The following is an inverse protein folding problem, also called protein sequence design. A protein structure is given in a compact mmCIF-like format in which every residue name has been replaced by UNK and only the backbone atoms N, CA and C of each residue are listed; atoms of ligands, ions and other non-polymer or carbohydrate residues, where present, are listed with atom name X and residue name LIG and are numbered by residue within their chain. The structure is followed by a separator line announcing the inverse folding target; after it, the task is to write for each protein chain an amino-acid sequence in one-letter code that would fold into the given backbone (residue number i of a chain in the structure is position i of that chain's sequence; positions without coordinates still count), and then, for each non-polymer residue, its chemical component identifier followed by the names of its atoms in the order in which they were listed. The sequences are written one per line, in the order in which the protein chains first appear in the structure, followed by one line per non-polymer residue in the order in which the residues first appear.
data_IF_887839495995
#
_entry.id   IF_887839495995
#
_cell.length_a   1.000
_cell.length_b   1.000
_cell.length_c   1.000
_cell.angle_alpha   90.00
_cell.angle_beta   90.00
_cell.angle_gamma   90.00
#
_symmetry.space_group_name_H-M   'P 1'
#
loop_
_entity.id
_entity.type
_entity.pdbx_description
1 polymer ?
#
# COMPACT_ATOMS: atom_id res chain seq x y z
N UNK A 1 -1.55 19.53 -22.72
CA UNK A 1 -0.52 20.28 -22.69
C UNK A 1 0.26 19.35 -21.93
N UNK A 2 2.05 19.19 -22.65
CA UNK A 2 3.03 18.79 -22.07
C UNK A 2 3.47 19.34 -21.15
N UNK A 3 3.92 18.92 -19.99
CA UNK A 3 4.93 19.63 -18.71
C UNK A 3 6.14 20.08 -19.40
N UNK A 4 7.03 21.28 -18.79
CA UNK A 4 8.10 21.23 -19.27
C UNK A 4 8.95 20.58 -18.42
N UNK A 5 10.21 20.17 -18.71
CA UNK A 5 11.91 19.97 -17.59
C UNK A 5 11.34 20.13 -16.51
N UNK A 6 10.88 21.24 -15.78
CA UNK A 6 10.97 21.23 -14.52
C UNK A 6 9.82 20.24 -13.60
N UNK A 7 8.31 20.57 -14.25
CA UNK A 7 7.40 20.10 -13.95
C UNK A 7 7.13 18.63 -13.80
N UNK A 8 8.44 17.90 -15.09
CA UNK A 8 8.38 16.32 -15.13
C UNK A 8 9.04 16.23 -13.77
N UNK A 9 10.53 16.86 -13.45
CA UNK A 9 11.10 16.28 -12.59
C UNK A 9 10.35 16.66 -10.82
N UNK A 10 9.69 17.61 -10.75
CA UNK A 10 9.08 17.91 -9.46
C UNK A 10 7.71 16.41 -9.53
N UNK A 11 6.86 15.95 -10.83
CA UNK A 11 6.46 15.03 -10.44
C UNK A 11 6.95 13.58 -10.11
N UNK A 12 7.81 13.13 -10.84
CA UNK A 12 8.75 12.13 -10.86
C UNK A 12 9.65 12.58 -9.45
N UNK A 13 9.62 13.23 -8.32
CA UNK A 13 10.09 13.41 -7.27
C UNK A 13 8.90 12.74 -6.35
N UNK A 14 7.88 13.79 -6.67
CA UNK A 14 6.80 13.41 -5.32
C UNK A 14 6.19 11.90 -5.77
N UNK A 15 6.22 11.11 -6.67
CA UNK A 15 5.97 10.22 -7.16
C UNK A 15 6.77 9.05 -6.56
N UNK A 16 8.09 8.95 -6.63
CA UNK A 16 8.94 8.46 -6.08
C UNK A 16 8.91 8.77 -4.24
N UNK A 17 8.84 9.74 -3.97
CA UNK A 17 8.62 9.75 -2.05
C UNK A 17 7.62 9.67 -2.47
N UNK A 18 6.22 9.61 -2.08
CA UNK A 18 4.99 8.87 -2.12
C UNK A 18 4.93 7.32 -2.42
N UNK A 19 6.08 6.65 -3.44
CA UNK A 19 6.03 5.46 -3.24
C UNK A 19 7.13 4.75 -1.92
N UNK A 20 7.96 5.44 -1.50
CA UNK A 20 9.35 5.10 -1.05
C UNK A 20 8.08 4.87 0.40
N UNK A 21 7.38 5.79 0.57
CA UNK A 21 6.48 6.39 2.20
C UNK A 21 5.80 5.14 2.05
N UNK A 22 5.06 4.60 1.24
CA UNK A 22 4.17 3.93 0.94
C UNK A 22 4.72 2.45 1.70
N UNK A 23 5.87 1.88 0.79
CA UNK A 23 6.23 0.41 1.36
C UNK A 23 7.44 0.70 2.62
N UNK A 24 8.20 2.14 2.48
CA UNK A 24 8.50 1.84 3.99
C UNK A 24 7.66 1.91 5.16
N UNK A 25 6.44 1.97 4.79
CA UNK A 25 5.28 2.18 6.06
C UNK A 25 4.44 0.85 6.12
N UNK A 26 4.45 0.05 4.71
CA UNK A 26 3.92 -1.08 4.72
C UNK A 26 5.26 -2.58 5.90
N UNK A 27 6.63 -1.78 5.02
CA UNK A 27 7.26 -2.73 6.08
C UNK A 27 7.08 -2.29 7.93
N UNK A 28 7.05 -1.11 7.96
CA UNK A 28 6.66 -0.76 9.16
C UNK A 28 5.58 -1.67 9.48
N UNK A 29 4.54 -2.00 9.26
CA UNK A 29 3.27 -2.53 9.75
C UNK A 29 3.94 -3.88 9.90
N UNK A 30 4.82 -4.58 8.72
CA UNK A 30 5.02 -6.08 8.98
C UNK A 30 5.89 -6.37 10.05
N UNK A 31 6.82 -5.34 10.57
CA UNK A 31 7.78 -5.43 11.70
C UNK A 31 6.58 -5.50 12.81
N UNK A 32 5.65 -4.05 12.97
CA UNK A 32 4.80 -4.33 14.17
C UNK A 32 4.03 -5.41 14.15
N UNK A 33 2.99 -6.16 13.16
CA UNK A 33 2.25 -7.27 13.56
C UNK A 33 3.15 -8.25 14.07
N UNK A 34 4.25 -8.78 12.97
CA UNK A 34 5.21 -9.89 13.66
C UNK A 34 5.71 -9.73 14.96
N UNK A 35 6.21 -8.57 14.85
CA UNK A 35 6.99 -8.44 16.37
C UNK A 35 6.73 -7.58 17.48
N UNK A 36 6.33 -6.89 17.00
CA UNK A 36 5.39 -5.47 17.84
C UNK A 36 5.05 -6.12 19.11
N UNK A 37 4.23 -6.88 19.19
CA UNK A 37 3.61 -6.96 20.57
C UNK A 37 3.94 -7.74 21.63
N UNK A 38 4.07 -6.98 22.33
CA UNK A 38 4.27 -7.64 23.93
C UNK A 38 3.23 -7.39 24.97
N UNK A 39 3.57 -7.94 25.88
CA UNK A 39 1.89 -7.67 27.12
C UNK A 39 1.74 -6.44 27.36
N UNK A 40 2.37 -5.78 27.68
CA UNK A 40 2.54 -4.09 28.40
C UNK A 40 2.46 -3.28 27.24
N UNK A 41 1.99 -3.25 26.01
CA UNK A 41 2.11 -2.49 24.67
C UNK A 41 0.64 -3.12 24.04
N UNK A 42 0.32 -3.43 24.36
CA UNK A 42 -1.31 -4.22 22.93
C UNK A 42 -1.46 -3.06 22.17
N UNK A 43 -1.79 -2.28 23.15
CA UNK A 43 -2.77 -0.92 22.76
C UNK A 43 -2.00 0.03 21.95
N UNK A 44 -0.50 0.16 22.54
CA UNK A 44 0.47 1.11 21.57
C UNK A 44 0.91 0.74 20.49
N UNK A 45 1.35 -0.84 20.36
CA UNK A 45 1.16 -1.51 19.16
C UNK A 45 0.15 -1.77 18.05
N UNK A 46 -1.33 -1.12 18.54
CA UNK A 46 -2.55 -1.64 17.58
C UNK A 46 -2.54 0.37 17.22
N UNK A 47 -2.34 0.52 18.44
CA UNK A 47 -2.79 2.45 17.71
C UNK A 47 -1.45 3.22 16.90
N UNK A 48 -0.52 1.86 17.12
CA UNK A 48 0.63 2.82 16.36
C UNK A 48 0.64 2.39 14.32
N UNK A 49 -0.12 0.75 14.70
CA UNK A 49 -0.44 0.61 13.28
C UNK A 49 -1.89 1.10 12.80
N UNK A 50 -2.84 1.70 13.28
CA UNK A 50 -3.90 2.22 13.01
C UNK A 50 -3.55 3.73 12.59
N UNK A 51 -2.86 4.37 13.48
CA UNK A 51 -2.56 5.79 12.37
C UNK A 51 -1.28 5.85 11.49
N UNK A 52 -0.53 4.86 11.39
CA UNK A 52 0.60 4.32 10.13
C UNK A 52 -0.33 4.44 9.14
N UNK A 53 -1.39 3.69 9.01
CA UNK A 53 -2.20 3.02 7.87
C UNK A 53 -3.13 4.48 7.48
N UNK A 54 -3.82 5.10 8.78
CA UNK A 54 -4.73 6.10 8.39
C UNK A 54 -3.70 7.39 8.29
N UNK A 55 -2.62 7.84 8.35
CA UNK A 55 -2.29 8.72 8.28
C UNK A 55 -0.87 8.85 7.22
N UNK A 56 -0.44 7.81 7.07
CA UNK A 56 0.88 7.79 6.07
C UNK A 56 0.57 6.56 4.74
N UNK A 57 0.02 5.27 4.84
CA UNK A 57 -0.10 4.56 3.89
C UNK A 57 -1.34 5.37 2.81
N UNK A 58 -2.36 5.34 3.19
CA UNK A 58 -4.12 5.89 2.94
C UNK A 58 -3.28 7.01 1.88
N UNK A 59 -3.31 8.00 2.97
CA UNK A 59 -2.31 9.31 1.85
C UNK A 59 -1.56 9.18 0.63
N UNK A 60 -0.36 8.38 1.06
CA UNK A 60 0.85 7.75 0.04
C UNK A 60 -0.08 7.29 -1.30
N UNK A 61 -0.76 6.20 -0.46
CA UNK A 61 -1.63 5.27 -2.00
C UNK A 61 -2.31 6.54 -3.00
N UNK A 62 -3.06 7.41 -2.60
CA UNK A 62 -3.94 8.31 -3.26
C UNK A 62 -2.96 9.06 -3.79
N UNK A 63 -2.03 10.20 -3.45
CA UNK A 63 -0.86 10.88 -3.43
C UNK A 63 -0.63 9.77 -4.99
N UNK A 64 -0.24 8.81 -4.71
CA UNK A 64 0.44 7.90 -5.96
C UNK A 64 -0.63 7.68 -6.91
N UNK A 65 -1.98 7.65 -6.87
CA UNK A 65 -3.09 7.44 -7.43
C UNK A 65 -3.26 8.86 -8.44
N UNK A 66 -2.86 9.43 -7.67
CA UNK A 66 -2.45 11.33 -8.52
C UNK A 66 -1.93 11.49 -9.26
N UNK A 67 -0.41 11.40 -8.68
CA UNK A 67 0.65 11.66 -9.75
C UNK A 67 0.73 10.79 -10.41
N UNK A 68 0.30 9.09 -10.38
CA UNK A 68 0.05 8.39 -11.71
C UNK A 68 -0.40 9.15 -12.90
N UNK A 69 -1.54 9.82 -12.64
CA UNK A 69 -2.64 9.81 -13.62
C UNK A 69 -2.17 11.30 -13.99
N UNK A 70 -1.01 12.13 -13.58
CA UNK A 70 -0.76 13.27 -14.01
C UNK A 70 0.27 12.55 -14.78
N UNK A 71 1.34 11.50 -14.41
CA UNK A 71 1.73 11.02 -15.59
C UNK A 71 1.65 10.65 -16.82
N UNK A 72 0.02 9.94 -16.82
CA UNK A 72 -0.03 9.42 -17.78
C UNK A 72 -1.12 9.71 -18.76
N UNK A 73 -1.46 11.48 -18.14
CA UNK A 73 -2.46 12.60 -18.44
C UNK A 73 -0.85 13.86 -19.39
N UNK A 74 -0.44 13.84 -18.47
CA UNK A 74 0.92 15.19 -18.96
C UNK A 74 1.59 14.83 -19.37
N UNK A 75 2.60 13.56 -19.70
CA UNK A 75 3.84 12.51 -20.15
C UNK A 75 3.20 12.52 -21.49
N UNK A 76 4.22 11.81 -22.62
CA UNK A 76 3.73 10.89 -23.34
C UNK A 76 3.59 9.80 -23.16
N UNK A 77 3.82 9.18 -21.89
CA UNK A 77 3.21 7.54 -21.80
C UNK A 77 1.90 7.23 -22.02
N UNK A 78 0.70 8.20 -21.62
CA UNK A 78 -0.76 7.93 -21.95
C UNK A 78 -1.31 6.71 -21.20
N UNK A 79 -2.35 6.53 -21.26
CA UNK A 79 -2.78 5.64 -20.36
C UNK A 79 -2.94 4.11 -20.65
N UNK A 80 -3.01 4.14 -21.95
CA UNK A 80 -3.36 2.54 -22.84
C UNK A 80 -2.21 2.53 -23.63
N UNK A 81 -1.15 3.30 -23.43
CA UNK A 81 0.04 3.02 -24.72
C UNK A 81 0.76 1.97 -24.39
N UNK A 82 0.94 1.29 -22.94
CA UNK A 82 1.43 0.40 -22.44
C UNK A 82 0.96 -0.18 -21.52
N UNK A 83 0.96 -1.53 -21.48
CA UNK A 83 0.06 -2.32 -20.66
C UNK A 83 0.26 -2.66 -19.62
N UNK A 84 1.62 -2.44 -18.99
CA UNK A 84 1.87 -2.16 -17.48
C UNK A 84 1.83 -0.84 -16.64
N UNK A 85 0.98 -0.24 -17.43
CA UNK A 85 0.80 1.21 -17.27
C UNK A 85 -0.75 0.80 -16.27
N UNK A 86 -1.54 0.12 -16.86
CA UNK A 86 -2.81 -0.26 -16.85
C UNK A 86 -2.29 -1.71 -15.27
N UNK A 87 -1.67 -2.32 -15.29
CA UNK A 87 -1.46 -3.24 -14.25
C UNK A 87 -0.97 -2.44 -13.40
N UNK A 88 -0.14 -1.26 -13.33
CA UNK A 88 0.38 -0.15 -11.79
C UNK A 88 -0.97 0.48 -11.76
N UNK A 89 -1.73 0.85 -12.90
CA UNK A 89 -3.35 1.36 -11.77
C UNK A 89 -4.29 -0.01 -10.73
N UNK A 90 -4.26 -1.21 -11.49
CA UNK A 90 -5.01 -2.26 -10.95
C UNK A 90 -4.41 -2.30 -9.85
N UNK A 91 -2.64 -2.38 -9.60
CA UNK A 91 -1.48 -2.93 -8.39
C UNK A 91 -2.25 -1.71 -7.53
N UNK A 92 -2.34 -0.51 -7.49
CA UNK A 92 -2.45 0.73 -6.74
C UNK A 92 -3.82 0.77 -6.40
N UNK A 93 -4.79 0.24 -7.07
CA UNK A 93 -6.22 0.60 -6.34
C UNK A 93 -6.67 -1.14 -5.83
N UNK A 94 -6.10 -1.99 -5.87
CA UNK A 94 -6.05 -2.97 -5.03
C UNK A 94 -6.44 -3.07 -3.46
N UNK A 95 -4.87 -2.59 -3.20
CA UNK A 95 -4.77 -2.15 -1.97
C UNK A 95 -5.25 -1.43 -0.71
N UNK A 96 -5.85 -0.26 -2.10
CA UNK A 96 -7.42 1.39 -1.43
C UNK A 96 -8.44 0.19 -0.70
N UNK A 97 -9.17 -0.75 -1.89
CA UNK A 97 -10.31 -1.42 -1.61
C UNK A 97 -9.81 -2.77 -0.94
N UNK A 98 -8.96 -3.53 -0.89
CA UNK A 98 -8.67 -4.53 0.41
C UNK A 98 -8.28 -3.95 1.75
N UNK A 99 -7.74 -2.88 1.41
CA UNK A 99 -7.60 -2.56 2.59
C UNK A 99 -8.38 -1.62 4.04
N UNK A 100 -9.55 -1.66 2.94
CA UNK A 100 -10.63 -1.09 3.36
C UNK A 100 -11.29 -1.87 4.23
N UNK A 101 -12.17 -2.95 3.37
CA UNK A 101 -12.84 -4.05 3.16
C UNK A 101 -12.41 -5.13 3.95
N UNK A 102 -10.64 -6.06 3.60
CA UNK A 102 -10.65 -6.82 4.26
C UNK A 102 -9.64 -6.64 5.70
N UNK A 103 -8.55 -5.75 5.62
CA UNK A 103 -7.74 -5.54 6.91
C UNK A 103 -8.35 -4.80 7.71
N UNK A 104 -9.12 -3.64 7.47
CA UNK A 104 -10.00 -2.92 8.61
C UNK A 104 -10.93 -3.67 9.59
N UNK A 105 -11.57 -4.93 9.36
CA UNK A 105 -12.37 -5.63 10.42
C UNK A 105 -11.56 -6.70 11.52
N UNK A 106 -10.63 -7.49 10.97
CA UNK A 106 -9.29 -7.51 11.92
C UNK A 106 -8.58 -6.49 12.83
N UNK A 107 -8.32 -5.33 12.13
CA UNK A 107 -8.00 -4.80 12.95
C UNK A 107 -8.55 -4.08 14.61
N UNK A 108 -9.95 -3.90 13.65
CA UNK A 108 -11.00 -3.34 14.59
C UNK A 108 -11.34 -4.39 15.81
N UNK A 109 -11.23 -5.88 15.10
CA UNK A 109 -11.43 -7.08 16.43
C UNK A 109 -10.54 -7.21 17.28
N UNK A 110 -9.23 -7.12 16.82
CA UNK A 110 -7.81 -6.92 17.65
C UNK A 110 -8.21 -5.72 18.60
N UNK A 111 -8.05 -4.48 18.42
CA UNK A 111 -8.81 -3.19 18.93
C UNK A 111 -9.59 -3.78 20.26
N UNK A 112 -11.14 -4.09 20.08
CA UNK A 112 -11.67 -4.35 20.67
C UNK A 112 -11.73 -5.13 21.77
N UNK A 113 -10.70 -6.68 21.26
CA UNK A 113 -10.14 -7.42 22.30
C UNK A 113 -8.91 -6.45 23.28
N UNK A 114 -8.18 -6.53 22.38
CA UNK A 114 -7.13 -5.41 23.54
C UNK A 114 -7.86 -4.45 24.53
N UNK A 115 -8.62 -3.37 24.30
CA UNK A 115 -9.46 -2.79 25.21
C UNK A 115 -10.42 -4.09 26.02
N UNK A 116 -10.78 -4.76 26.16
CA UNK A 116 -11.58 -5.86 26.79
C UNK A 116 -10.45 -6.22 27.91
N UNK A 117 -9.97 -7.21 27.80
CA UNK A 117 -8.92 -8.23 28.18
C UNK A 117 -7.42 -7.60 28.34
N UNK A 118 -6.94 -6.36 27.84
CA UNK A 118 -5.73 -6.12 27.91
C UNK A 118 -4.61 -6.74 27.61
N UNK A 119 -3.77 -7.12 27.98
CA UNK A 119 -2.60 -7.97 27.72
C UNK A 119 -2.96 -9.53 27.90
N UNK A 120 -4.30 -9.85 28.00
CA UNK A 120 -4.56 -11.12 28.52
C UNK A 120 -5.49 -11.55 26.93
N UNK A 121 -5.21 -10.41 25.70
CA UNK A 121 -5.49 -10.64 24.54
C UNK A 121 -4.75 -11.42 23.91
N UNK A 122 -3.81 -11.01 23.89
CA UNK A 122 -2.29 -12.10 23.24
C UNK A 122 -2.61 -13.73 22.88
N UNK A 123 -2.84 -14.02 24.11
CA UNK A 123 -4.13 -15.53 24.05
C UNK A 123 -5.11 -15.64 23.72
N UNK A 124 -6.13 -14.66 23.71
CA UNK A 124 -7.08 -15.12 23.02
C UNK A 124 -7.50 -15.67 22.10
N UNK A 125 -8.13 -16.44 21.27
CA UNK A 125 -8.12 -17.60 20.34
C UNK A 125 -8.59 -16.18 19.27
N UNK A 126 -9.25 -15.47 19.38
CA UNK A 126 -10.02 -14.48 18.21
C UNK A 126 -9.13 -13.40 18.17
N UNK A 127 -8.07 -12.94 19.17
CA UNK A 127 -7.13 -11.92 18.61
C UNK A 127 -6.17 -12.71 18.22
N UNK A 128 -5.87 -13.53 18.03
CA UNK A 128 -4.99 -14.76 16.93
C UNK A 128 -5.06 -14.43 15.43
N UNK A 129 -6.38 -14.78 15.58
CA UNK A 129 -7.63 -14.97 14.43
C UNK A 129 -7.29 -13.94 13.72
N UNK A 130 -7.85 -13.14 14.68
CA UNK A 130 -7.74 -11.53 13.54
C UNK A 130 -6.44 -11.22 13.30
N UNK A 131 -5.60 -11.58 13.95
CA UNK A 131 -3.83 -10.64 13.51
C UNK A 131 -3.36 -11.70 12.67
N UNK A 132 -3.78 -12.73 12.62
CA UNK A 132 -3.14 -13.84 11.25
C UNK A 132 -3.99 -13.68 9.80
N UNK A 133 -5.28 -13.22 10.06
CA UNK A 133 -6.30 -12.61 8.83
C UNK A 133 -5.43 -11.22 8.17
N UNK A 134 -4.98 -10.18 9.37
CA UNK A 134 -4.50 -8.82 9.39
C UNK A 134 -3.41 -9.50 8.17
N UNK A 135 -2.34 -9.95 9.27
CA UNK A 135 -0.95 -10.65 9.05
C UNK A 135 -1.08 -10.94 7.21
N UNK A 136 -1.56 -11.92 6.95
CA UNK A 136 -1.50 -12.53 5.60
C UNK A 136 -1.72 -11.30 4.18
N UNK A 137 -2.76 -11.14 4.23
CA UNK A 137 -3.36 -9.66 3.29
C UNK A 137 -2.03 -8.59 3.21
N UNK A 138 -1.47 -8.39 4.25
CA UNK A 138 -0.41 -7.50 4.22
C UNK A 138 0.79 -7.34 3.67
N UNK A 139 1.67 -8.97 4.19
CA UNK A 139 2.71 -9.82 3.07
C UNK A 139 2.27 -9.50 1.78
N UNK A 140 0.93 -9.86 1.80
CA UNK A 140 0.97 -9.43 -0.01
C UNK A 140 0.84 -9.06 -0.66
N UNK A 141 0.55 -7.62 -0.11
CA UNK A 141 -0.16 -6.46 -0.58
C UNK A 141 2.13 -5.59 -0.62
N UNK A 142 2.64 -6.17 0.71
CA UNK A 142 3.82 -5.13 0.60
C UNK A 142 4.43 -5.92 -0.27
N UNK A 143 4.58 -7.37 -1.13
CA UNK A 143 4.97 -8.26 -2.10
C UNK A 143 4.19 -7.46 -3.09
N UNK A 144 3.28 -7.04 -3.30
CA UNK A 144 2.46 -6.47 -4.69
C UNK A 144 3.03 -5.04 -4.52
N UNK A 145 3.14 -4.42 -3.69
CA UNK A 145 4.16 -2.92 -3.75
C UNK A 145 5.84 -2.90 -4.30
N UNK A 146 6.13 -4.06 -4.00
CA UNK A 146 7.51 -4.45 -4.48
C UNK A 146 7.80 -5.06 -6.00
N UNK A 147 6.76 -5.36 -6.12
CA UNK A 147 6.43 -6.00 -7.74
C UNK A 147 6.50 -5.05 -8.44
N UNK A 148 5.46 -3.96 -7.79
CA UNK A 148 5.09 -2.66 -8.97
C UNK A 148 6.47 -2.09 -8.87
N UNK A 149 7.31 -1.90 -8.13
CA UNK A 149 8.27 -0.98 -7.90
C UNK A 149 9.01 -2.01 -8.79
N UNK A 150 9.69 -3.08 -8.97
CA UNK A 150 10.54 -4.06 -9.85
C UNK A 150 9.65 -3.43 -11.14
N UNK A 151 8.50 -3.37 -11.34
CA UNK A 151 8.07 -3.30 -12.97
C UNK A 151 8.29 -1.71 -13.65
N UNK A 152 8.35 -1.04 -12.28
CA UNK A 152 8.50 0.47 -12.54
C UNK A 152 10.19 0.92 -12.88
N UNK A 153 10.86 -0.06 -12.54
CA UNK A 153 12.57 0.01 -12.72
C UNK A 153 13.04 -0.25 -13.98
N UNK A 154 12.42 -1.90 -14.13
CA UNK A 154 12.65 -2.45 -15.04
C UNK A 154 11.98 -2.33 -16.47
N UNK A 155 10.75 -1.94 -16.35
CA UNK A 155 9.42 -1.35 -17.72
C UNK A 155 9.50 -2.56 -19.01
N UNK A 156 9.38 -3.41 -18.53
CA UNK A 156 9.14 -4.58 -19.15
C UNK A 156 8.59 -3.87 -20.66
N UNK A 157 9.45 -4.42 -21.71
CA UNK A 157 8.29 -3.84 -23.29
C UNK A 157 6.89 -4.50 -23.53
N UNK A 158 5.95 -4.13 -22.85
CA UNK A 158 4.00 -4.38 -23.04
C UNK A 158 3.96 -3.61 -23.97
N UNK A 159 4.18 -2.92 -25.14
CA UNK A 159 3.44 -1.99 -25.90
C UNK A 159 2.43 -2.99 -26.88
N UNK A 160 1.13 -2.26 -26.99
CA UNK A 160 0.38 -2.92 -28.09
C UNK A 160 0.49 -2.60 -29.14
N UNK A 161 1.02 -4.27 -29.68
CA UNK A 161 1.39 -4.46 -31.11
C UNK A 161 0.26 -3.84 -31.89
N UNK A 162 0.13 -3.19 -32.74
CA UNK A 162 -1.19 -2.64 -33.83
C UNK A 162 -1.23 -4.07 -34.37
N UNK A 163 -2.25 -4.38 -34.55
CA UNK A 163 -2.94 -5.48 -35.53
C UNK A 163 -2.45 -5.06 -36.80
N UNK A 164 -0.97 -6.36 -37.32
CA UNK A 164 -1.20 -6.19 -39.17
C UNK A 164 -2.45 -6.36 -39.33
N UNK A 165 -3.02 -5.56 -40.28
CA UNK A 165 -3.85 -5.89 -41.19
C UNK A 165 -3.12 -6.67 -42.22
#
# INVERSE_FOLDING_TARGET
MKIGKTGYAILKFCHILLASIWIGAGVCLVFLIMFGFVPEAVNGVLAAIRIIDLFIIIPAVIGLLITGVLFSTLTNWGFIKHRWIIIKYVVNLLPVIFGGVVMAPPLLGMIKIANQFGQESLVHPDFVHYKIMFMVPLLLLLILALMALMLSVFKPDLRFKPKSK
#
